data_IF_775782925445
#
_entry.id   IF_775782925445
#
_cell.length_a   1.000
_cell.length_b   1.000
_cell.length_c   1.000
_cell.angle_alpha   90.00
_cell.angle_beta   90.00
_cell.angle_gamma   90.00
#
_symmetry.space_group_name_H-M   'P 1'
#
loop_
_entity.id
_entity.type
_entity.pdbx_description
1 polymer ?
#
# COMPACT_ATOMS: atom_id res chain seq x y z
N UNK A 1 -11.95 -13.78 3.50
CA UNK A 1 -10.57 -13.75 4.75
C UNK A 1 -9.71 -12.28 4.67
N UNK A 2 -9.19 -11.28 5.65
CA UNK A 2 -8.77 -10.55 4.86
C UNK A 2 -7.06 -10.79 5.05
N UNK A 3 -6.29 -10.20 4.68
CA UNK A 3 -4.93 -10.25 4.35
C UNK A 3 -4.24 -8.89 4.19
N UNK A 4 -2.99 -9.41 4.51
CA UNK A 4 -2.23 -8.58 4.11
C UNK A 4 -0.78 -8.06 3.10
N UNK A 5 -1.29 -7.02 2.37
CA UNK A 5 -0.30 -7.25 1.14
C UNK A 5 0.09 -5.81 1.05
N UNK A 6 2.10 -6.43 1.54
CA UNK A 6 2.89 -4.95 0.80
C UNK A 6 2.90 -4.62 -0.53
N UNK A 7 2.77 -3.18 -1.07
CA UNK A 7 3.04 -2.95 -2.04
C UNK A 7 3.77 -2.05 -2.17
N UNK A 8 4.81 -2.44 -3.41
CA UNK A 8 6.11 -1.00 -3.42
C UNK A 8 5.70 -1.00 -4.91
N UNK A 9 6.28 0.59 -4.98
CA UNK A 9 6.30 1.57 -6.32
C UNK A 9 6.40 2.55 -6.20
N UNK A 10 6.61 3.81 -6.95
CA UNK A 10 6.35 5.04 -7.26
C UNK A 10 5.80 5.69 -7.70
N UNK A 11 5.83 7.34 -7.22
CA UNK A 11 4.92 7.79 -7.79
C UNK A 11 5.55 9.47 -8.19
N UNK A 12 5.12 10.17 -9.11
CA UNK A 12 5.38 11.27 -9.66
C UNK A 12 4.91 12.88 -8.89
N UNK A 13 5.86 13.91 -8.11
CA UNK A 13 5.69 14.58 -7.73
C UNK A 13 6.52 15.69 -8.29
N UNK A 14 6.13 16.79 -8.55
CA UNK A 14 7.06 17.87 -8.80
C UNK A 14 8.33 17.10 -9.59
N UNK A 15 7.74 16.19 -10.88
CA UNK A 15 9.08 15.90 -11.78
C UNK A 15 9.90 14.94 -11.17
N UNK A 16 9.62 14.62 -9.87
CA UNK A 16 10.94 13.98 -9.49
C UNK A 16 9.64 12.32 -9.02
N UNK A 17 10.40 11.32 -8.65
CA UNK A 17 10.07 9.82 -8.78
C UNK A 17 10.73 9.44 -7.45
N UNK A 18 9.31 9.75 -6.60
CA UNK A 18 9.25 9.16 -5.11
C UNK A 18 8.63 7.74 -4.66
N UNK A 19 9.60 6.80 -4.09
CA UNK A 19 9.22 5.59 -3.73
C UNK A 19 8.52 5.22 -2.65
N UNK A 20 7.86 4.49 -2.49
CA UNK A 20 6.81 3.78 -1.62
C UNK A 20 6.85 2.53 -1.33
N UNK A 21 6.50 2.22 -0.17
CA UNK A 21 6.47 0.76 0.56
C UNK A 21 5.20 0.94 1.37
N UNK A 22 4.58 0.09 0.86
CA UNK A 22 3.07 0.57 1.82
C UNK A 22 2.22 -0.96 2.41
N UNK A 23 2.07 -1.25 3.25
CA UNK A 23 1.44 -2.54 4.03
C UNK A 23 -0.20 -1.85 4.35
N UNK A 24 -0.85 -2.68 3.89
CA UNK A 24 -2.53 -2.41 3.50
C UNK A 24 -3.23 -3.91 3.95
N UNK A 25 -4.36 -3.75 4.21
CA UNK A 25 -4.95 -4.72 4.57
C UNK A 25 -6.30 -4.91 3.54
N UNK A 26 -6.89 -6.09 2.92
CA UNK A 26 -8.01 -6.09 2.06
C UNK A 26 -8.31 -7.16 1.91
N UNK A 27 -9.21 -7.69 1.00
CA UNK A 27 -10.21 -8.57 0.72
C UNK A 27 -9.43 -9.61 -0.58
N UNK A 28 -8.69 -9.05 -1.40
CA UNK A 28 -8.15 -8.58 -2.47
C UNK A 28 -7.32 -7.70 -2.74
N UNK A 29 -6.89 -8.18 -3.88
CA UNK A 29 -5.43 -7.13 -4.86
C UNK A 29 -6.16 -6.00 -5.54
N UNK A 30 -6.91 -6.04 -5.79
CA UNK A 30 -8.32 -5.03 -6.27
C UNK A 30 -8.61 -4.27 -5.32
N UNK A 31 -8.83 -4.92 -4.58
CA UNK A 31 -9.38 -4.03 -3.09
C UNK A 31 -8.69 -2.76 -2.38
N UNK A 32 -6.87 -3.63 -2.32
CA UNK A 32 -6.13 -2.99 -1.89
C UNK A 32 -5.26 -1.91 -2.90
N UNK A 33 -5.43 -2.30 -4.42
CA UNK A 33 -4.57 -1.26 -4.78
C UNK A 33 -6.32 -0.07 -4.92
N UNK A 34 -7.21 -0.26 -4.98
CA UNK A 34 -8.03 1.30 -5.11
C UNK A 34 -7.77 2.08 -3.36
N UNK A 35 -7.85 0.91 -2.33
CA UNK A 35 -7.14 2.02 -1.20
C UNK A 35 -6.01 2.64 -1.40
N UNK A 36 -4.64 1.98 -1.95
CA UNK A 36 -3.55 2.97 -2.43
C UNK A 36 -4.06 3.71 -3.30
N UNK A 37 -4.57 3.93 -4.51
CA UNK A 37 -4.54 4.86 -5.02
C UNK A 37 -5.34 6.49 -4.35
N UNK A 38 -6.00 5.92 -3.80
CA UNK A 38 -7.33 6.77 -2.65
C UNK A 38 -6.24 7.70 -1.55
N UNK A 39 -5.45 6.41 -0.87
CA UNK A 39 -4.20 6.91 -0.05
C UNK A 39 -3.52 7.93 -0.68
N UNK A 40 -2.21 7.32 -1.35
CA UNK A 40 -1.94 8.11 -2.34
C UNK A 40 -2.22 9.70 -2.91
N UNK A 41 -3.27 9.25 -3.42
CA UNK A 41 -4.04 10.02 -4.13
C UNK A 41 -4.49 11.72 -2.96
N UNK A 42 -4.84 11.21 -1.99
CA UNK A 42 -5.91 12.35 -0.78
C UNK A 42 -4.50 12.65 0.19
N UNK A 43 -3.51 11.74 0.42
CA UNK A 43 -2.46 12.44 1.29
C UNK A 43 -1.51 13.65 0.25
N UNK A 44 -1.27 13.13 -0.90
CA UNK A 44 -0.23 14.02 -1.43
C UNK A 44 -0.89 14.86 -3.06
N UNK A 45 -1.84 14.82 -3.01
CA UNK A 45 -2.76 15.41 -4.32
C UNK A 45 -2.37 14.61 -5.87
N UNK A 46 -1.89 13.44 -5.61
CA UNK A 46 -1.37 13.06 -6.67
C UNK A 46 -2.60 12.07 -8.22
N UNK A 47 -2.42 12.24 -8.91
CA UNK A 47 -3.37 11.68 -9.88
C UNK A 47 -3.14 10.25 -9.82
N UNK A 48 -3.54 9.29 -10.25
CA UNK A 48 -3.33 7.98 -10.25
C UNK A 48 -2.83 7.90 -11.09
N UNK A 49 -2.79 8.02 -12.34
CA UNK A 49 -1.90 7.71 -13.84
C UNK A 49 -0.24 8.20 -13.55
N UNK A 50 0.18 8.88 -12.35
CA UNK A 50 1.47 9.18 -11.96
C UNK A 50 1.58 8.64 -10.65
N UNK A 51 0.56 7.34 -10.38
CA UNK A 51 1.22 6.36 -9.34
C UNK A 51 1.74 4.68 -10.20
N UNK A 52 2.99 4.09 -10.06
CA UNK A 52 3.32 3.31 -10.61
C UNK A 52 3.64 2.13 -9.88
N UNK A 53 2.61 1.07 -9.48
CA UNK A 53 2.83 -0.04 -8.37
C UNK A 53 4.31 -1.30 -9.14
N UNK A 54 4.87 -1.73 -8.51
CA UNK A 54 6.00 -2.32 -8.94
C UNK A 54 5.79 -3.80 -8.97
N UNK A 55 5.09 -4.02 -7.54
CA UNK A 55 5.13 -5.00 -6.92
C UNK A 55 4.25 -4.95 -5.97
N UNK A 56 3.33 -6.33 -5.84
CA UNK A 56 2.09 -6.65 -4.53
C UNK A 56 2.13 -8.32 -4.32
N UNK A 57 2.73 -7.84 -3.29
CA UNK A 57 2.91 -9.73 -2.43
C UNK A 57 1.59 -9.75 -1.17
N UNK A 58 1.47 -11.09 -1.34
CA UNK A 58 0.54 -10.91 -0.03
C UNK A 58 1.68 -11.86 0.84
N UNK A 59 1.96 -11.26 2.37
CA UNK A 59 3.07 -11.10 3.33
C UNK A 59 1.94 -11.74 4.74
N UNK A 60 2.63 -12.83 5.29
CA UNK A 60 2.23 -13.02 6.49
C UNK A 60 2.05 -11.92 7.52
N UNK A 61 0.75 -11.87 8.22
CA UNK A 61 0.69 -10.56 9.15
C UNK A 61 1.85 -10.32 10.29
N UNK A 62 2.34 -11.72 10.81
CA UNK A 62 3.87 -11.29 11.73
C UNK A 62 5.00 -10.73 10.89
N UNK A 63 4.82 -11.02 9.36
CA UNK A 63 6.26 -10.49 8.51
C UNK A 63 6.17 -8.36 8.83
N UNK A 64 4.75 -7.87 8.69
CA UNK A 64 4.38 -6.49 8.56
C UNK A 64 5.14 -5.83 9.62
N UNK A 65 6.31 -4.73 8.45
CA UNK A 65 6.86 -3.93 9.43
C UNK A 65 5.50 -3.07 10.44
N UNK A 66 4.92 -2.42 9.80
CA UNK A 66 3.49 -1.59 10.25
C UNK A 66 3.32 -1.97 11.65
N UNK A 67 3.13 -1.32 12.43
CA UNK A 67 2.72 -2.28 13.83
C UNK A 67 1.53 -1.52 14.00
N UNK A 68 0.32 -0.77 13.10
CA UNK A 68 -0.56 -0.62 12.94
C UNK A 68 -1.09 -1.57 12.31
N UNK A 69 -0.57 -2.08 11.47
CA UNK A 69 -1.43 -3.43 10.52
C UNK A 69 -1.29 -4.87 11.44
N UNK A 70 0.13 -4.63 12.27
CA UNK A 70 0.15 -6.06 13.01
C UNK A 70 -1.01 -6.16 14.62
N UNK A 71 -1.08 -4.66 14.95
CA UNK A 71 -2.26 -4.86 15.78
C UNK A 71 -3.42 -4.62 15.24
N UNK A 72 -3.74 -4.67 14.19
CA UNK A 72 -5.34 -4.98 13.73
C UNK A 72 -5.50 -6.57 12.73
N UNK A 73 -3.93 -6.55 12.66
CA UNK A 73 -4.53 -8.22 12.53
C UNK A 73 -4.31 -9.38 13.71
N UNK A 74 -4.00 -8.65 15.10
CA UNK A 74 -4.51 -9.23 16.26
C UNK A 74 -2.68 -10.40 16.82
N UNK A 75 -1.28 -9.93 15.64
CA UNK A 75 -0.48 -10.35 16.28
C UNK A 75 0.50 -9.04 16.46
N UNK A 76 0.36 -9.28 17.69
CA UNK A 76 1.42 -8.10 18.62
C UNK A 76 2.49 -8.90 19.39
#
# INVERSE_FOLDING_TARGET
MVKVFRITGWFKHHNQKQKFTKEMRGNSKDNVIEKLYSDIGSKHRIKRNLIKIKEIDEIDPEEAEDPSIRALAGVE
#
